data_IF_420027414229
#
_entry.id   IF_420027414229
#
_cell.length_a   1.000
_cell.length_b   1.000
_cell.length_c   1.000
_cell.angle_alpha   90.00
_cell.angle_beta   90.00
_cell.angle_gamma   90.00
#
_symmetry.space_group_name_H-M   'P 1'
#
loop_
_entity.id
_entity.type
_entity.pdbx_description
1 polymer ?
#
# COMPACT_ATOMS: atom_id res chain seq x y z
N UNK A 1 21.42 19.41 -5.14
CA UNK A 1 22.87 20.06 -5.37
C UNK A 1 24.20 19.07 -5.12
N UNK A 2 23.91 18.88 -4.00
CA UNK A 2 25.31 17.73 -3.58
C UNK A 2 25.61 16.74 -4.13
N UNK A 3 24.71 15.84 -4.77
CA UNK A 3 25.39 14.46 -5.51
C UNK A 3 25.74 15.01 -6.81
N UNK A 4 25.25 16.24 -7.93
CA UNK A 4 25.87 16.64 -9.25
C UNK A 4 27.08 16.76 -8.70
N UNK A 5 27.53 17.77 -7.69
CA UNK A 5 28.65 17.84 -6.83
C UNK A 5 30.04 17.45 -6.53
N UNK A 6 29.53 15.78 -5.97
CA UNK A 6 29.98 14.84 -6.33
C UNK A 6 30.53 14.01 -7.62
N UNK A 7 29.47 14.31 -8.23
CA UNK A 7 29.84 13.38 -9.86
C UNK A 7 30.90 14.30 -10.20
N UNK A 8 30.68 15.62 -10.85
CA UNK A 8 31.70 16.45 -11.22
C UNK A 8 33.11 16.27 -10.24
N UNK A 9 33.23 16.20 -9.47
CA UNK A 9 34.63 16.26 -8.55
C UNK A 9 35.04 14.65 -9.05
N UNK A 10 34.46 13.87 -8.89
CA UNK A 10 34.82 12.57 -9.50
C UNK A 10 35.09 12.17 -11.28
N UNK A 11 35.00 13.65 -12.03
CA UNK A 11 35.21 13.92 -13.59
C UNK A 11 34.35 13.19 -14.23
N UNK A 12 33.10 12.91 -13.67
CA UNK A 12 32.10 12.54 -14.76
C UNK A 12 31.78 13.18 -15.43
N UNK A 13 30.86 13.21 -16.47
CA UNK A 13 30.00 14.38 -17.12
C UNK A 13 28.72 14.07 -16.88
N UNK A 14 27.62 15.59 -16.96
CA UNK A 14 26.97 15.44 -16.65
C UNK A 14 25.91 14.70 -17.83
N UNK A 15 24.82 14.38 -17.80
CA UNK A 15 23.68 13.46 -19.20
C UNK A 15 22.42 13.85 -18.77
N UNK A 16 22.23 14.51 -18.38
CA UNK A 16 20.27 15.27 -18.02
C UNK A 16 20.79 16.05 -18.86
N UNK A 17 19.02 16.75 -18.51
CA UNK A 17 18.84 18.59 -19.41
C UNK A 17 19.61 19.20 -19.97
N UNK A 18 19.92 19.91 -20.45
CA UNK A 18 20.39 21.10 -20.88
C UNK A 18 22.05 20.41 -20.62
N UNK A 19 22.51 19.03 -20.50
CA UNK A 19 23.96 18.79 -20.25
C UNK A 19 24.28 19.49 -18.91
N UNK A 20 23.44 19.45 -18.35
CA UNK A 20 23.66 19.34 -16.58
C UNK A 20 23.41 18.30 -15.95
N UNK A 21 23.72 17.91 -14.92
CA UNK A 21 23.60 16.18 -13.77
C UNK A 21 21.97 16.56 -13.56
N UNK A 22 21.23 17.01 -14.13
CA UNK A 22 19.61 16.93 -12.99
C UNK A 22 18.64 16.51 -14.75
N UNK A 23 17.90 16.10 -14.25
CA UNK A 23 16.77 15.52 -15.13
C UNK A 23 15.27 16.10 -14.66
N UNK A 24 14.83 16.82 -14.64
CA UNK A 24 13.47 17.50 -14.62
C UNK A 24 12.50 16.57 -14.39
N UNK A 25 11.40 16.08 -13.80
CA UNK A 25 10.64 15.75 -13.82
C UNK A 25 8.90 16.23 -13.25
N UNK A 26 7.84 16.22 -13.44
CA UNK A 26 6.69 16.64 -12.74
C UNK A 26 6.54 15.84 -11.56
N UNK A 27 6.31 15.89 -10.42
CA UNK A 27 5.93 15.47 -9.08
C UNK A 27 4.33 15.73 -8.58
N UNK A 28 3.24 14.66 -8.47
CA UNK A 28 2.31 14.79 -7.78
C UNK A 28 3.13 14.76 -6.37
N UNK A 29 2.89 16.06 -5.39
CA UNK A 29 2.89 16.23 -3.90
C UNK A 29 1.61 15.67 -3.78
N UNK A 30 1.68 14.82 -2.29
CA UNK A 30 0.28 14.08 -1.77
C UNK A 30 1.08 14.88 0.04
N UNK A 31 0.43 15.72 0.28
CA UNK A 31 0.88 16.15 1.94
C UNK A 31 -0.38 16.21 3.16
N UNK A 32 -1.46 15.88 2.19
CA UNK A 32 -2.42 15.47 3.04
C UNK A 32 -2.63 14.11 3.86
N UNK A 33 -2.08 13.94 5.74
CA UNK A 33 -2.48 12.85 5.99
C UNK A 33 -3.62 13.29 7.35
N UNK A 34 -4.36 11.73 7.99
CA UNK A 34 -5.25 11.92 9.07
C UNK A 34 -4.16 12.40 9.79
N UNK A 35 -4.42 12.80 11.08
CA UNK A 35 -3.87 13.05 12.32
C UNK A 35 -4.29 11.73 13.12
N UNK A 36 -5.49 11.62 13.16
CA UNK A 36 -6.32 10.31 14.22
C UNK A 36 -7.29 9.10 12.79
N UNK A 37 -7.08 8.03 13.31
CA UNK A 37 -7.93 7.13 12.68
C UNK A 37 -8.87 6.24 13.67
N UNK A 38 -10.09 6.60 13.94
CA UNK A 38 -11.04 6.07 14.69
C UNK A 38 -11.70 4.86 13.87
N UNK A 39 -11.36 3.54 14.41
CA UNK A 39 -12.68 2.38 14.21
C UNK A 39 -13.66 2.03 15.04
N UNK A 40 -14.92 1.20 14.67
CA UNK A 40 -15.85 1.53 15.90
C UNK A 40 -16.27 -0.06 15.05
N UNK A 41 -16.07 -0.91 16.02
CA UNK A 41 -16.81 -2.39 16.12
C UNK A 41 -18.06 -2.24 17.00
N UNK A 42 -18.84 -3.44 17.01
CA UNK A 42 -19.79 -4.21 18.11
C UNK A 42 -19.12 -4.55 19.35
N UNK A 43 -17.58 -4.69 19.24
CA UNK A 43 -17.03 -5.05 20.74
C UNK A 43 -16.44 -3.78 21.24
N UNK A 44 -16.37 -2.72 20.73
CA UNK A 44 -15.66 -1.45 21.13
C UNK A 44 -15.07 -0.28 20.22
N UNK A 45 -15.00 1.09 20.58
CA UNK A 45 -14.04 1.83 19.54
C UNK A 45 -12.75 2.09 19.71
N UNK A 46 -11.69 2.16 18.79
CA UNK A 46 -10.01 2.05 18.99
C UNK A 46 -9.91 3.71 18.57
N UNK A 47 -9.02 4.28 18.71
CA UNK A 47 -8.33 5.49 18.17
C UNK A 47 -6.96 5.35 17.89
N UNK A 48 -6.46 5.62 16.90
CA UNK A 48 -5.23 5.10 16.32
C UNK A 48 -4.23 6.33 16.08
N UNK A 49 -3.06 6.52 16.47
CA UNK A 49 -2.37 7.50 16.41
C UNK A 49 -1.64 7.49 15.16
N UNK A 50 -1.53 8.53 14.48
CA UNK A 50 -0.35 8.62 12.68
C UNK A 50 0.86 8.19 13.13
N UNK A 51 1.34 7.93 12.67
CA UNK A 51 2.89 7.13 12.85
C UNK A 51 3.45 6.45 13.92
N UNK A 52 2.91 6.12 15.03
CA UNK A 52 2.83 5.54 16.03
C UNK A 52 1.92 4.08 15.68
N UNK A 53 0.42 4.16 15.35
CA UNK A 53 -0.19 2.48 15.37
C UNK A 53 -0.60 2.48 14.03
N UNK A 54 -0.34 3.60 12.80
CA UNK A 54 -0.42 3.50 11.49
C UNK A 54 0.16 4.20 10.37
N UNK A 55 -0.09 3.97 9.36
CA UNK A 55 0.73 5.02 7.89
C UNK A 55 -0.50 4.82 7.26
N UNK A 56 -0.67 5.93 6.98
CA UNK A 56 -2.12 6.47 6.00
C UNK A 56 -1.38 7.03 4.80
N UNK A 57 -1.61 6.80 3.19
CA UNK A 57 -1.17 7.90 2.29
C UNK A 57 -2.40 7.62 1.22
N UNK A 58 -2.54 9.18 0.76
CA UNK A 58 -3.79 8.99 -0.17
C UNK A 58 -2.95 8.09 -1.68
N UNK A 59 -4.43 7.03 -1.67
CA UNK A 59 -3.99 6.69 -3.21
C UNK A 59 -4.47 7.73 -4.49
N UNK A 60 -4.80 8.79 -4.09
CA UNK A 60 -6.14 9.41 -5.23
C UNK A 60 -5.51 11.00 -5.45
N UNK A 61 -5.41 11.44 -6.41
CA UNK A 61 -4.70 12.79 -6.36
C UNK A 61 -6.23 14.10 -6.86
N UNK A 62 -6.92 14.14 -5.48
CA UNK A 62 -8.06 15.09 -4.97
C UNK A 62 -7.67 15.46 -3.96
N UNK A 63 -8.02 16.83 -3.95
CA UNK A 63 -7.79 17.64 -2.50
C UNK A 63 -8.22 17.56 -1.67
N UNK A 64 -9.10 16.65 -1.20
CA UNK A 64 -9.26 15.75 0.01
C UNK A 64 -10.21 14.27 -0.62
N UNK A 65 -9.51 13.36 0.37
CA UNK A 65 -9.71 11.88 0.51
C UNK A 65 -10.58 11.67 1.70
N UNK A 66 -11.59 10.56 1.69
CA UNK A 66 -12.47 10.82 3.06
C UNK A 66 -12.89 9.48 2.58
N UNK A 67 -12.36 8.29 3.83
CA UNK A 67 -13.27 7.25 4.06
C UNK A 67 -14.39 7.17 4.93
N UNK A 68 -15.83 7.66 5.32
CA UNK A 68 -16.92 7.63 5.62
C UNK A 68 -17.77 6.72 5.69
N UNK A 69 -16.96 6.43 7.37
CA UNK A 69 -17.70 5.19 8.01
C UNK A 69 -18.30 3.43 6.97
N UNK A 70 -17.23 3.65 5.97
CA UNK A 70 -17.41 2.14 5.15
C UNK A 70 -17.27 1.32 5.64
N UNK A 71 -17.89 -0.10 5.41
CA UNK A 71 -18.03 -1.03 6.12
C UNK A 71 -16.69 -2.00 5.86
N UNK A 72 -15.87 -2.19 7.10
CA UNK A 72 -14.63 -3.00 7.10
C UNK A 72 -14.99 -4.27 6.42
N UNK A 73 -14.30 -5.18 5.55
CA UNK A 73 -14.19 -6.52 5.39
C UNK A 73 -12.84 -6.69 5.43
N UNK A 74 -12.54 -7.96 5.98
CA UNK A 74 -11.29 -8.94 6.21
C UNK A 74 -11.29 -9.94 5.10
N UNK A 75 -10.35 -9.65 4.08
CA UNK A 75 -10.19 -10.42 2.83
C UNK A 75 -8.96 -11.28 3.15
N UNK A 76 -8.56 -11.50 4.02
CA UNK A 76 -7.54 -12.60 4.46
C UNK A 76 -5.86 -12.08 4.10
N UNK A 77 -5.27 -12.93 2.82
CA UNK A 77 -4.05 -11.83 2.83
C UNK A 77 -4.70 -11.01 0.79
N UNK A 78 -5.70 -11.02 1.25
CA UNK A 78 -6.12 -10.04 -0.48
C UNK A 78 -5.80 -10.33 -1.87
N UNK A 79 -5.34 -12.14 -1.83
CA UNK A 79 -4.26 -12.80 -3.20
C UNK A 79 -5.98 -13.10 -4.07
N UNK A 80 -5.86 -12.60 -5.24
CA UNK A 80 -6.31 -13.70 -6.35
C UNK A 80 -4.84 -14.61 -6.79
N UNK A 81 -4.81 -15.77 -7.30
CA UNK A 81 -4.00 -16.63 -7.68
C UNK A 81 -4.51 -17.87 -8.11
N UNK A 82 -4.89 -17.99 -9.30
CA UNK A 82 -5.20 -18.97 -9.97
C UNK A 82 -4.51 -20.27 -10.41
N UNK A 83 -3.08 -19.91 -10.11
CA UNK A 83 -2.15 -20.94 -10.49
C UNK A 83 -1.73 -21.74 -8.98
N UNK A 84 -2.63 -21.22 -8.31
CA UNK A 84 -2.66 -21.57 -6.61
C UNK A 84 -3.53 -21.98 -6.31
N UNK A 85 -4.93 -21.92 -7.24
CA UNK A 85 -6.44 -22.14 -7.06
C UNK A 85 -6.58 -21.49 -5.72
N UNK A 86 -6.33 -20.19 -5.40
CA UNK A 86 -6.61 -19.52 -4.50
C UNK A 86 -6.94 -17.76 -4.68
N UNK A 87 -8.45 -17.55 -4.12
CA UNK A 87 -8.55 -16.30 -4.14
C UNK A 87 -9.49 -15.94 -3.12
N UNK A 88 -9.14 -15.28 -2.40
CA UNK A 88 -9.39 -14.31 -1.12
C UNK A 88 -10.66 -13.70 -1.21
N UNK A 89 -10.93 -12.94 -2.26
CA UNK A 89 -12.05 -12.25 -2.53
C UNK A 89 -13.26 -12.97 -2.97
N UNK A 90 -13.27 -14.00 -3.59
CA UNK A 90 -14.23 -15.62 -3.67
C UNK A 90 -15.38 -14.76 -4.21
N UNK A 91 -15.30 -13.65 -4.97
CA UNK A 91 -16.80 -13.18 -5.49
C UNK A 91 -17.72 -12.11 -4.58
N UNK A 92 -16.97 -12.21 -3.68
CA UNK A 92 -17.35 -11.20 -2.65
C UNK A 92 -17.60 -9.65 -3.59
N UNK A 93 -19.19 -8.87 -3.11
CA UNK A 93 -18.62 -7.38 -3.51
C UNK A 93 -18.64 -6.42 -2.40
N UNK A 94 -17.76 -5.74 -3.11
CA UNK A 94 -16.27 -4.97 -2.08
C UNK A 94 -16.30 -3.65 -2.46
N UNK A 95 -17.26 -3.34 -3.74
CA UNK A 95 -17.18 -1.78 -4.22
C UNK A 95 -17.72 -1.01 -2.50
N UNK A 96 -16.74 -0.24 -2.56
CA UNK A 96 -17.46 1.06 -1.77
C UNK A 96 -16.87 0.57 -0.38
N UNK A 97 -16.47 -0.09 0.02
CA UNK A 97 -15.67 -1.01 1.38
C UNK A 97 -14.22 -0.27 1.39
N UNK A 98 -14.14 -0.94 2.69
CA UNK A 98 -12.86 -0.87 3.16
C UNK A 98 -12.53 -2.27 2.99
N UNK A 99 -11.31 -2.55 2.79
CA UNK A 99 -10.84 -3.69 3.16
C UNK A 99 -9.52 -3.89 4.04
N UNK A 100 -9.58 -5.15 4.94
CA UNK A 100 -8.42 -5.71 5.92
C UNK A 100 -7.54 -6.37 5.63
N UNK A 101 -6.37 -6.70 5.37
CA UNK A 101 -5.62 -7.29 4.42
C UNK A 101 -4.54 -7.74 5.17
N UNK A 102 -4.01 -8.63 5.55
CA UNK A 102 -3.15 -9.37 5.83
C UNK A 102 -1.80 -8.91 4.91
N UNK A 103 -0.90 -8.15 5.98
CA UNK A 103 0.68 -7.96 5.42
C UNK A 103 1.34 -9.32 4.81
N UNK A 104 1.82 -9.64 3.75
CA UNK A 104 2.69 -10.50 2.93
C UNK A 104 1.78 -11.83 2.67
N UNK A 105 2.17 -12.93 1.92
CA UNK A 105 1.85 -13.87 1.61
C UNK A 105 1.54 -15.47 2.51
N UNK A 106 1.08 -16.55 2.72
CA UNK A 106 0.64 -17.46 3.78
C UNK A 106 2.07 -18.21 4.04
N UNK A 107 2.96 -17.18 4.52
CA UNK A 107 4.21 -18.27 4.68
C UNK A 107 4.58 -19.44 5.67
N UNK A 108 3.73 -19.76 6.57
CA UNK A 108 3.57 -20.41 7.35
C UNK A 108 3.70 -21.70 6.69
N UNK A 109 2.85 -21.93 5.74
CA UNK A 109 2.77 -23.04 4.59
C UNK A 109 4.16 -23.27 3.48
N UNK A 110 5.07 -24.03 4.12
CA UNK A 110 6.11 -24.21 2.96
C UNK A 110 5.52 -24.54 1.57
N UNK A 111 4.60 -25.22 1.44
CA UNK A 111 3.65 -25.68 0.31
C UNK A 111 3.17 -25.20 -0.91
N UNK A 112 2.74 -23.55 -0.27
CA UNK A 112 1.60 -22.77 -0.38
C UNK A 112 3.06 -21.36 -0.82
N UNK A 113 2.60 -20.46 -2.15
CA UNK A 113 3.20 -19.63 -2.48
C UNK A 113 4.79 -19.10 -2.15
N UNK A 114 5.39 -20.47 -2.13
CA UNK A 114 6.96 -20.70 -1.96
C UNK A 114 7.45 -20.39 -0.60
N UNK A 115 6.93 -20.86 0.46
CA UNK A 115 6.83 -20.48 1.74
C UNK A 115 7.30 -19.12 2.37
N UNK A 116 8.68 -19.54 2.71
CA UNK A 116 9.66 -17.92 2.91
C UNK A 116 9.93 -17.12 2.21
N UNK A 117 9.07 -17.60 0.38
CA UNK A 117 10.32 -16.91 -0.54
C UNK A 117 9.43 -15.83 -0.82
N UNK A 118 9.57 -14.25 -0.52
CA UNK A 118 8.55 -12.90 -0.94
C UNK A 118 8.75 -12.98 -2.28
N UNK A 119 6.90 -13.90 -2.84
CA UNK A 119 6.62 -13.75 -3.63
C UNK A 119 6.05 -12.35 -4.11
N UNK A 120 5.69 -11.97 -5.54
CA UNK A 120 4.63 -11.07 -6.11
C UNK A 120 3.38 -10.77 -4.76
N UNK A 121 2.33 -11.83 -4.27
CA UNK A 121 1.59 -11.57 -3.73
C UNK A 121 1.88 -11.19 -2.41
N UNK A 122 3.08 -11.52 -2.02
CA UNK A 122 3.75 -10.82 -0.24
C UNK A 122 3.56 -9.42 -0.69
N UNK A 123 3.70 -8.25 -1.83
CA UNK A 123 3.79 -7.16 -1.52
C UNK A 123 2.59 -5.95 -1.41
N UNK A 124 3.15 -5.03 -0.87
CA UNK A 124 1.88 -3.94 -0.26
C UNK A 124 0.99 -3.47 -1.55
N UNK A 125 1.70 -2.97 -2.69
CA UNK A 125 1.88 -2.38 -3.74
C UNK A 125 0.56 -2.98 -4.41
N UNK A 126 1.16 -4.54 -4.28
CA UNK A 126 -0.10 -5.52 -5.47
C UNK A 126 -1.88 -5.50 -4.24
N UNK A 127 -0.90 -5.86 -3.12
CA UNK A 127 -2.79 -5.55 -2.07
C UNK A 127 -3.80 -4.38 -2.62
N UNK A 128 -3.00 -2.97 -2.36
CA UNK A 128 -3.54 -1.48 -2.96
C UNK A 128 -3.77 -1.49 -4.23
N UNK A 129 -3.36 -2.50 -4.99
CA UNK A 129 -3.93 -2.66 -6.72
C UNK A 129 -4.95 -3.53 -6.72
N UNK A 130 -4.93 -4.56 -6.04
CA UNK A 130 -6.62 -5.53 -6.23
C UNK A 130 -7.79 -4.93 -5.31
N UNK A 131 -7.40 -4.34 -4.04
CA UNK A 131 -8.26 -3.70 -3.36
C UNK A 131 -8.80 -2.68 -4.52
N UNK A 132 -8.10 -1.86 -5.18
CA UNK A 132 -8.48 -0.78 -6.38
C UNK A 132 -9.14 -1.33 -7.36
N UNK A 133 -8.77 -2.89 -7.91
CA UNK A 133 -9.58 -3.25 -8.93
C UNK A 133 -10.64 -3.86 -8.77
N UNK A 134 -11.09 -4.79 -7.49
CA UNK A 134 -12.44 -4.84 -6.70
C UNK A 134 -13.18 -3.74 -6.34
N UNK A 135 -12.80 -2.49 -6.60
CA UNK A 135 -13.21 -1.54 -6.19
C UNK A 135 -13.83 -1.18 -4.69
N UNK A 136 -13.04 -1.17 -4.23
CA UNK A 136 -12.73 -0.63 -2.43
C UNK A 136 -12.53 0.45 -2.86
N UNK A 137 -13.53 1.44 -1.43
CA UNK A 137 -13.17 2.42 -0.84
C UNK A 137 -11.38 3.01 -0.47
N UNK A 138 -11.24 1.81 0.35
CA UNK A 138 -9.71 2.15 0.60
C UNK A 138 -9.37 0.62 0.78
N UNK A 139 -8.17 0.68 1.97
CA UNK A 139 -7.42 -0.83 2.28
C UNK A 139 -6.61 -0.35 3.61
N UNK A 140 -6.40 -1.38 4.22
CA UNK A 140 -5.79 -1.17 5.62
C UNK A 140 -4.85 -2.61 5.22
N UNK A 141 -3.37 -2.35 5.25
CA UNK A 141 -3.07 -3.65 5.66
C UNK A 141 -2.22 -3.82 6.86
N UNK A 142 -2.76 -5.07 7.81
CA UNK A 142 -2.36 -5.22 9.25
C UNK A 142 -0.75 -5.87 8.87
N UNK A 143 -0.19 -5.38 9.94
CA UNK A 143 1.50 -5.65 10.23
C UNK A 143 1.08 -6.52 11.18
N UNK A 144 1.72 -7.73 11.14
CA UNK A 144 1.67 -8.98 12.27
C UNK A 144 3.41 -9.00 13.04
N UNK A 145 3.20 -8.51 14.47
CA UNK A 145 4.20 -9.28 15.19
C UNK A 145 4.22 -11.05 15.39
N UNK A 146 4.99 -11.40 14.61
CA UNK A 146 5.26 -12.56 15.10
C UNK A 146 5.34 -12.79 16.44
#
# INVERSE_FOLDING_TARGET
AYIAAQLEALGLKPAGTDGTFFQPFDLVGVTGHPETMSIRAPLGAAELKFHEDFIAVSGVQVPEAKLDASELVFVGYGIQAPEYAWDDFKGMDLRGKTLLILNSDPEDDPRLFGGRTRLWYGRWDYKYEQAAKVGAAGAIILHTTA
#
